data_IF_404636490850
#
_entry.id   IF_404636490850
#
_cell.length_a   1.000
_cell.length_b   1.000
_cell.length_c   1.000
_cell.angle_alpha   90.00
_cell.angle_beta   90.00
_cell.angle_gamma   90.00
#
_symmetry.space_group_name_H-M   'P 1'
#
loop_
_entity.id
_entity.type
_entity.pdbx_description
1 polymer ?
#
# COMPACT_ATOMS: atom_id res chain seq x y z
N UNK A 1 -5.40 1.59 4.01
CA UNK A 1 -6.66 1.58 3.11
C UNK A 1 -7.95 1.55 2.90
N UNK A 2 -8.21 3.23 2.64
CA UNK A 2 -9.83 3.35 3.69
C UNK A 2 -10.80 2.72 2.90
N UNK A 3 -10.42 1.77 2.19
CA UNK A 3 -11.46 0.69 1.25
C UNK A 3 -11.67 -0.60 2.22
N UNK A 4 -10.57 -1.16 2.92
CA UNK A 4 -9.94 -2.28 3.34
C UNK A 4 -11.65 -2.73 4.38
N UNK A 5 -12.55 -4.05 4.10
CA UNK A 5 -13.60 -4.19 4.87
C UNK A 5 -12.62 -4.52 6.69
N UNK A 6 -13.51 -4.21 7.70
CA UNK A 6 -12.87 -4.51 8.97
C UNK A 6 -12.92 -6.73 9.30
N UNK A 7 -11.66 -5.88 10.07
CA UNK A 7 -11.78 -8.00 10.33
C UNK A 7 -12.99 -7.98 11.40
N UNK A 8 -13.59 -9.61 10.93
CA UNK A 8 -14.08 -9.51 11.52
C UNK A 8 -14.44 -9.37 12.86
N UNK A 9 -13.37 -9.98 13.55
CA UNK A 9 -13.23 -9.74 14.87
C UNK A 9 -12.65 -8.85 15.51
N UNK A 10 -12.71 -7.56 15.02
CA UNK A 10 -12.19 -6.19 15.31
C UNK A 10 -13.26 -5.26 15.70
N UNK A 11 -13.36 -4.35 16.58
CA UNK A 11 -14.01 -3.21 17.68
C UNK A 11 -14.07 -2.48 16.23
N UNK A 12 -15.06 -2.06 16.04
CA UNK A 12 -15.64 -1.05 15.44
C UNK A 12 -14.17 0.17 15.29
N UNK A 13 -13.28 0.64 14.42
CA UNK A 13 -12.53 1.61 14.32
C UNK A 13 -12.87 2.59 13.47
N UNK A 14 -12.40 3.77 13.60
CA UNK A 14 -12.41 5.03 12.88
C UNK A 14 -11.53 5.32 12.21
N UNK A 15 -10.60 4.35 11.46
CA UNK A 15 -9.37 4.26 10.93
C UNK A 15 -9.41 4.45 9.42
N UNK A 16 -10.94 4.45 9.12
CA UNK A 16 -11.31 4.50 7.27
C UNK A 16 -11.71 5.44 7.52
N UNK A 17 -12.07 5.73 8.18
CA UNK A 17 -12.66 7.83 7.71
C UNK A 17 -11.62 9.08 8.04
N UNK A 18 -10.97 8.52 9.24
CA UNK A 18 -9.34 9.03 9.73
C UNK A 18 -7.96 8.95 8.81
N UNK A 19 -8.30 7.67 8.29
CA UNK A 19 -7.16 7.55 7.08
C UNK A 19 -7.79 8.21 5.49
N UNK A 20 -9.12 8.58 5.32
CA UNK A 20 -10.05 9.31 4.23
C UNK A 20 -9.14 10.95 4.74
N UNK A 21 -9.66 10.96 5.82
CA UNK A 21 -9.21 12.51 5.95
C UNK A 21 -8.04 13.70 6.08
N UNK A 22 -6.85 12.33 6.64
CA UNK A 22 -5.51 12.40 6.36
C UNK A 22 -5.75 12.39 4.83
N UNK A 23 -5.58 11.60 4.02
CA UNK A 23 -5.08 11.71 2.84
C UNK A 23 -5.86 12.51 2.22
N UNK A 24 -7.62 12.93 1.89
CA UNK A 24 -7.69 14.19 1.64
C UNK A 24 -6.62 15.88 2.03
N UNK A 25 -6.81 15.68 3.34
CA UNK A 25 -5.95 16.96 3.95
C UNK A 25 -4.70 17.01 2.80
N UNK A 26 -3.93 16.08 2.85
CA UNK A 26 -2.73 16.03 2.44
C UNK A 26 -3.01 16.47 1.03
N UNK A 27 -3.30 16.57 0.22
CA UNK A 27 -3.93 17.64 -1.59
C UNK A 27 -3.85 18.58 -1.07
N UNK A 28 -3.88 19.37 0.27
CA UNK A 28 -4.09 20.94 0.04
C UNK A 28 -2.49 21.24 1.11
N UNK A 29 -2.06 22.14 0.47
CA UNK A 29 -1.09 23.15 1.26
C UNK A 29 -1.53 24.27 1.47
N UNK A 30 -2.15 24.73 1.58
CA UNK A 30 -3.11 26.18 2.33
C UNK A 30 -4.46 25.47 3.54
N UNK A 31 -3.82 26.34 4.50
CA UNK A 31 -5.48 26.29 5.58
C UNK A 31 -6.94 26.19 4.74
N UNK A 32 -7.06 27.15 4.01
CA UNK A 32 -8.02 27.21 3.29
C UNK A 32 -7.95 27.63 1.45
N UNK A 33 -7.91 26.24 1.24
CA UNK A 33 -7.68 26.15 -0.20
C UNK A 33 -8.64 26.62 -1.20
N UNK A 34 -8.74 27.07 -2.09
CA UNK A 34 -9.88 27.24 -2.97
C UNK A 34 -10.83 26.73 -3.43
N UNK A 35 -12.28 27.41 -3.02
CA UNK A 35 -13.22 26.06 -3.40
C UNK A 35 -13.07 25.44 -4.77
N UNK A 36 -12.50 25.82 -5.83
CA UNK A 36 -12.50 24.97 -7.18
C UNK A 36 -11.19 24.24 -6.86
N UNK A 37 -10.16 24.16 -6.36
CA UNK A 37 -9.59 23.36 -6.21
C UNK A 37 -9.93 22.29 -5.05
N UNK A 38 -10.85 22.34 -4.13
CA UNK A 38 -11.19 21.22 -3.27
C UNK A 38 -12.32 20.48 -4.65
N UNK A 39 -13.14 21.26 -5.09
CA UNK A 39 -13.79 20.52 -6.04
C UNK A 39 -13.10 19.72 -7.07
N UNK A 40 -11.84 19.91 -7.80
CA UNK A 40 -11.23 19.19 -8.67
C UNK A 40 -10.63 18.23 -7.88
N UNK A 41 -10.11 18.36 -6.38
CA UNK A 41 -9.69 17.06 -5.97
C UNK A 41 -10.75 16.08 -5.51
N UNK A 42 -11.73 16.55 -5.19
CA UNK A 42 -12.91 15.51 -4.78
C UNK A 42 -13.34 14.61 -6.45
N UNK A 43 -13.34 15.35 -7.50
CA UNK A 43 -13.60 15.14 -8.79
C UNK A 43 -12.32 13.70 -9.25
N UNK A 44 -11.10 13.97 -8.64
CA UNK A 44 -10.23 13.16 -9.10
C UNK A 44 -10.19 11.82 -8.04
N UNK A 45 -10.51 12.46 -6.79
CA UNK A 45 -10.92 11.19 -5.71
C UNK A 45 -12.46 10.05 -6.43
N UNK A 46 -13.03 10.69 -7.12
CA UNK A 46 -14.17 10.10 -7.52
C UNK A 46 -14.13 9.40 -8.92
N UNK A 47 -13.21 9.64 -9.83
CA UNK A 47 -12.30 9.13 -10.87
C UNK A 47 -11.85 7.88 -10.75
N UNK A 48 -10.61 7.97 -9.60
CA UNK A 48 -10.36 6.91 -8.67
C UNK A 48 -10.78 6.09 -8.31
N UNK A 49 -12.33 6.64 -7.63
CA UNK A 49 -12.89 5.25 -6.91
C UNK A 49 -13.82 4.58 -7.78
N UNK A 50 -14.55 4.82 -8.83
CA UNK A 50 -15.22 4.53 -10.17
C UNK A 50 -14.78 3.64 -10.99
N UNK A 51 -13.02 3.93 -11.35
CA UNK A 51 -12.11 3.27 -11.93
C UNK A 51 -11.68 1.98 -11.25
N UNK A 52 -11.47 1.72 -9.79
CA UNK A 52 -11.43 1.32 -8.54
C UNK A 52 -12.53 -0.14 -8.91
N UNK A 53 -13.52 0.70 -8.32
CA UNK A 53 -15.44 -0.51 -8.73
C UNK A 53 -15.21 -0.86 -10.12
N UNK A 54 -15.02 -0.01 -11.22
CA UNK A 54 -15.12 -0.63 -12.32
C UNK A 54 -13.77 -2.12 -12.73
N UNK A 55 -12.90 -1.68 -12.13
CA UNK A 55 -11.93 -2.61 -12.44
C UNK A 55 -12.31 -3.66 -11.34
N UNK A 56 -13.09 -3.64 -10.25
CA UNK A 56 -13.09 -5.01 -9.62
C UNK A 56 -14.42 -5.69 -10.41
N UNK A 57 -15.83 -4.96 -10.94
CA UNK A 57 -16.66 -5.27 -11.45
C UNK A 57 -16.47 -6.39 -12.87
N UNK A 58 -14.96 -6.26 -13.64
CA UNK A 58 -14.45 -6.38 -14.64
C UNK A 58 -13.80 -8.11 -14.51
N UNK A 59 -13.23 -8.21 -13.07
CA UNK A 59 -12.90 -9.04 -12.48
C UNK A 59 -11.00 -8.86 -13.14
N UNK A 60 -10.42 -7.21 -13.14
CA UNK A 60 -9.56 -7.37 -13.54
C UNK A 60 -8.40 -6.95 -12.24
N UNK A 61 -7.47 -8.03 -12.10
CA UNK A 61 -6.84 -8.15 -10.39
C UNK A 61 -5.63 -6.80 -10.71
N UNK A 62 -5.18 -6.41 -10.58
CA UNK A 62 -4.22 -5.78 -10.00
C UNK A 62 -2.72 -6.50 -9.94
N UNK A 63 -2.04 -7.38 -11.01
CA UNK A 63 -1.43 -8.07 -10.18
C UNK A 63 0.11 -7.05 -9.98
N UNK A 64 0.70 -8.08 -9.12
CA UNK A 64 1.81 -6.89 -8.81
C UNK A 64 2.71 -7.00 -9.89
N UNK A 65 3.88 -5.73 -9.81
CA UNK A 65 4.57 -6.18 -10.80
C UNK A 65 5.41 -7.51 -10.43
N UNK A 66 6.37 -7.82 -11.24
CA UNK A 66 7.21 -9.33 -11.17
C UNK A 66 8.36 -8.65 -10.25
N UNK A 67 9.29 -7.70 -9.95
CA UNK A 67 10.22 -7.52 -9.23
C UNK A 67 9.58 -7.10 -7.62
N UNK A 68 8.38 -6.79 -7.34
CA UNK A 68 7.85 -6.56 -6.06
C UNK A 68 7.32 -8.48 -5.35
N UNK A 69 6.66 -9.15 -6.66
CA UNK A 69 5.98 -10.11 -6.53
C UNK A 69 7.67 -11.64 -6.44
N UNK A 70 8.35 -11.52 -7.22
CA UNK A 70 9.57 -12.20 -7.18
C UNK A 70 10.25 -12.00 -6.08
N UNK A 71 10.42 -10.89 -5.36
CA UNK A 71 11.07 -10.31 -4.10
C UNK A 71 10.18 -10.65 -2.65
N UNK A 72 8.44 -10.93 -2.83
CA UNK A 72 7.74 -11.19 -1.65
C UNK A 72 7.92 -12.69 -2.12
N UNK A 73 8.26 -13.46 -2.82
CA UNK A 73 7.98 -15.15 -3.17
C UNK A 73 9.52 -15.21 -2.46
N UNK A 74 10.82 -14.76 -2.26
CA UNK A 74 11.96 -14.50 -1.91
C UNK A 74 11.88 -14.16 -0.47
N UNK A 75 11.11 -13.60 0.21
CA UNK A 75 11.46 -13.51 1.49
C UNK A 75 10.34 -14.68 2.27
N UNK A 76 9.54 -14.59 1.91
CA UNK A 76 8.29 -16.05 2.20
C UNK A 76 9.12 -17.12 2.05
N UNK A 77 10.46 -17.68 1.48
CA UNK A 77 10.95 -18.83 1.48
C UNK A 77 11.86 -18.62 2.37
N UNK A 78 12.54 -17.32 2.63
CA UNK A 78 13.54 -17.53 3.93
C UNK A 78 12.81 -17.22 5.31
N UNK A 79 11.59 -16.97 5.41
CA UNK A 79 10.89 -17.49 6.51
C UNK A 79 10.32 -18.77 6.57
N UNK A 80 10.36 -19.17 6.11
CA UNK A 80 9.85 -21.21 5.94
C UNK A 80 11.17 -21.58 6.29
N UNK A 81 12.20 -21.13 5.70
CA UNK A 81 13.59 -21.12 6.53
C UNK A 81 13.56 -21.10 7.64
N UNK A 82 13.52 -20.17 7.91
CA UNK A 82 13.61 -19.99 9.60
C UNK A 82 13.08 -20.27 10.40
N UNK A 83 11.47 -20.66 10.01
CA UNK A 83 10.39 -20.99 10.92
C UNK A 83 11.39 -22.99 11.01
N UNK A 84 12.01 -23.18 10.05
CA UNK A 84 12.68 -24.68 10.59
C UNK A 84 14.19 -24.83 10.91
N UNK A 85 14.87 -24.24 10.69
CA UNK A 85 16.03 -24.03 11.22
C UNK A 85 16.50 -23.70 12.36
N UNK A 86 15.63 -22.63 13.14
CA UNK A 86 15.71 -21.23 13.77
C UNK A 86 16.91 -19.78 14.02
N UNK A 87 17.35 -20.36 12.69
CA UNK A 87 18.55 -19.41 12.55
C UNK A 87 18.23 -17.62 11.92
N UNK A 88 18.04 -17.18 13.04
CA UNK A 88 18.32 -15.69 12.88
C UNK A 88 19.14 -15.15 12.60
N UNK A 89 19.93 -15.16 12.66
CA UNK A 89 21.09 -14.73 11.53
C UNK A 89 21.11 -14.34 10.18
N UNK A 90 21.25 -15.43 9.55
CA UNK A 90 21.23 -15.92 8.33
C UNK A 90 19.64 -15.66 7.88
N UNK A 91 18.59 -15.49 8.34
CA UNK A 91 17.26 -15.04 7.97
C UNK A 91 17.71 -13.66 8.21
N UNK A 92 17.83 -12.97 8.71
CA UNK A 92 18.30 -11.13 8.53
C UNK A 92 19.13 -10.61 7.90
N UNK A 93 20.50 -11.25 7.50
CA UNK A 93 21.42 -11.26 6.38
C UNK A 93 21.08 -11.33 5.45
N UNK A 94 19.89 -12.29 5.24
CA UNK A 94 19.29 -12.89 3.39
C UNK A 94 17.91 -11.56 3.32
N UNK A 95 17.12 -11.39 4.33
CA UNK A 95 16.30 -10.06 4.25
C UNK A 95 17.38 -8.36 4.03
N UNK A 96 18.32 -8.64 4.69
CA UNK A 96 18.75 -6.81 4.70
C UNK A 96 19.43 -6.81 3.07
N UNK A 97 19.61 -7.82 2.72
CA UNK A 97 20.56 -8.36 1.15
C UNK A 97 19.93 -7.63 -0.23
N UNK A 98 18.30 -7.75 0.52
CA UNK A 98 17.39 -7.84 -0.70
C UNK A 98 16.78 -6.20 -0.75
N UNK A 99 17.00 -5.94 0.28
CA UNK A 99 16.37 -3.99 0.81
C UNK A 99 17.36 -3.08 0.22
N UNK A 100 19.05 -3.24 0.49
CA UNK A 100 19.80 -2.70 0.07
C UNK A 100 20.32 -2.07 -1.82
N UNK A 101 19.44 -3.33 -2.34
CA UNK A 101 19.43 -3.19 -3.79
C UNK A 101 18.68 -2.82 -4.53
N UNK A 102 17.99 -2.10 -3.71
CA UNK A 102 16.52 -1.56 -4.28
C UNK A 102 16.86 -0.06 -3.84
N UNK A 103 17.83 0.72 -3.11
CA UNK A 103 17.99 1.94 -2.83
C UNK A 103 18.93 2.47 -3.71
N UNK A 104 19.90 1.95 -4.81
CA UNK A 104 20.56 2.09 -5.43
C UNK A 104 19.85 2.52 -6.84
N UNK A 105 18.88 2.41 -7.29
CA UNK A 105 18.18 2.95 -8.32
C UNK A 105 17.65 4.09 -8.39
N UNK A 106 17.62 4.98 -7.34
CA UNK A 106 16.59 6.12 -6.87
C UNK A 106 17.75 7.11 -7.55
N UNK A 107 18.93 7.32 -7.44
CA UNK A 107 19.72 8.39 -7.65
C UNK A 107 20.01 9.06 -9.23
N UNK A 108 19.17 9.72 -9.67
CA UNK A 108 19.24 10.73 -10.55
C UNK A 108 18.65 11.56 -10.89
#
# INVERSE_FOLDING_TARGET
MWAAPPPASSARTTNGAESFHSDFNKQFYAPHPNMRLVISVLKGIQAESDLKITSIKKGVTNVLKKPTRDLLAALDGLWQQYEQDGDLLNYLDGISRRYNLNNDDDVV
#
